data_IF_407390673299
#
_entry.id   IF_407390673299
#
_cell.length_a   1.000
_cell.length_b   1.000
_cell.length_c   1.000
_cell.angle_alpha   90.00
_cell.angle_beta   90.00
_cell.angle_gamma   90.00
#
_symmetry.space_group_name_H-M   'P 1'
#
loop_
_entity.id
_entity.type
_entity.pdbx_description
1 polymer ?
#
# COMPACT_ATOMS: atom_id res chain seq x y z
N UNK A 1 9.94 0.01 -7.02
CA UNK A 1 9.83 -1.11 -5.91
C UNK A 1 10.10 0.16 -4.85
N UNK A 2 11.51 0.57 -4.47
CA UNK A 2 11.61 2.02 -3.10
C UNK A 2 10.82 2.76 -2.85
N UNK A 3 10.78 3.52 -4.30
CA UNK A 3 9.78 4.96 -4.13
C UNK A 3 8.55 4.70 -3.88
N UNK A 4 7.49 3.69 -4.17
CA UNK A 4 6.36 3.36 -4.12
C UNK A 4 6.46 2.89 -2.90
N UNK A 5 7.14 2.31 -1.80
CA UNK A 5 6.86 1.54 -0.87
C UNK A 5 7.30 2.43 0.09
N UNK A 6 8.20 3.55 -0.21
CA UNK A 6 8.20 4.70 1.13
C UNK A 6 7.19 5.71 0.97
N UNK A 7 6.63 5.76 -0.18
CA UNK A 7 5.28 6.99 0.02
C UNK A 7 4.59 6.46 0.66
N UNK A 8 3.97 4.72 0.83
CA UNK A 8 2.90 4.12 1.29
C UNK A 8 2.90 4.04 2.48
N UNK A 9 4.54 3.80 3.29
CA UNK A 9 4.52 3.76 4.75
C UNK A 9 4.37 4.83 5.08
N UNK A 10 5.26 5.82 4.35
CA UNK A 10 4.60 7.37 5.34
C UNK A 10 3.38 7.57 5.33
N UNK A 11 2.72 7.57 4.40
CA UNK A 11 1.13 7.54 3.91
C UNK A 11 0.02 6.55 5.04
N UNK A 12 0.57 5.96 5.40
CA UNK A 12 -0.23 4.88 6.49
C UNK A 12 0.50 5.24 7.62
N UNK A 13 1.50 5.92 8.02
CA UNK A 13 1.84 6.26 9.51
C UNK A 13 1.16 8.02 9.89
N UNK A 14 1.21 8.74 8.75
CA UNK A 14 0.14 9.81 8.80
C UNK A 14 -1.58 9.96 8.98
N UNK A 15 -2.25 8.92 8.58
CA UNK A 15 -3.40 7.93 8.39
C UNK A 15 -3.27 7.75 9.56
N UNK A 16 -2.71 6.87 10.69
CA UNK A 16 -2.60 6.41 11.64
C UNK A 16 -2.49 7.59 12.76
N UNK A 17 -1.48 8.57 12.90
CA UNK A 17 -1.53 9.66 13.73
C UNK A 17 -2.70 10.41 13.44
N UNK A 18 -3.08 10.97 12.35
CA UNK A 18 -4.53 11.63 12.23
C UNK A 18 -5.82 10.91 12.51
N UNK A 19 -5.91 9.45 12.35
CA UNK A 19 -6.93 8.54 12.56
C UNK A 19 -8.05 8.77 11.35
N UNK A 20 -7.60 8.74 10.06
CA UNK A 20 -8.05 8.78 8.72
C UNK A 20 -8.32 7.85 8.09
N UNK A 21 -8.80 7.18 6.90
CA UNK A 21 -9.16 6.34 6.08
C UNK A 21 -7.55 6.63 4.70
N UNK A 22 -6.88 5.54 4.96
CA UNK A 22 -6.04 5.65 3.68
C UNK A 22 -6.30 4.50 2.61
N UNK A 23 -6.79 4.93 1.44
CA UNK A 23 -6.80 3.84 0.21
C UNK A 23 -5.87 4.15 -1.00
N UNK A 24 -4.86 3.42 -1.14
CA UNK A 24 -4.09 3.06 -1.89
C UNK A 24 -4.35 2.21 -3.36
N UNK A 25 -4.12 2.97 -4.92
CA UNK A 25 -4.16 2.37 -5.44
C UNK A 25 -2.81 1.94 -5.93
N UNK A 26 -3.57 1.24 -7.22
CA UNK A 26 -2.40 0.63 -7.86
C UNK A 26 -1.27 -0.19 -7.61
N UNK A 27 -1.50 -0.50 -6.73
CA UNK A 27 0.02 -1.13 -6.32
C UNK A 27 0.52 -2.76 -6.80
N UNK A 28 2.02 -2.24 -7.47
CA UNK A 28 2.90 -2.92 -7.99
C UNK A 28 4.19 -3.73 -7.78
N UNK A 29 4.05 -3.67 -6.34
CA UNK A 29 5.06 -4.08 -5.39
C UNK A 29 4.69 -4.81 -4.48
N UNK A 30 5.65 -6.24 -4.26
CA UNK A 30 5.35 -7.08 -3.02
C UNK A 30 5.66 -6.30 -1.85
N UNK A 31 6.40 -5.65 -1.50
CA UNK A 31 6.78 -4.87 -0.78
C UNK A 31 5.30 -3.84 -0.22
N UNK A 32 5.18 -3.30 -0.90
CA UNK A 32 3.47 -2.28 -0.78
C UNK A 32 2.40 -3.26 -0.26
N UNK A 33 2.18 -4.66 -0.70
CA UNK A 33 1.38 -4.80 -0.21
C UNK A 33 1.61 -5.50 1.25
N UNK A 34 3.43 -6.24 1.50
CA UNK A 34 3.59 -6.07 2.95
C UNK A 34 3.14 -5.04 3.66
N UNK A 35 3.39 -4.05 3.52
CA UNK A 35 3.15 -2.52 4.87
C UNK A 35 1.71 -2.46 4.54
N UNK A 36 1.13 -2.79 3.56
CA UNK A 36 -0.60 -3.13 3.94
C UNK A 36 -1.03 -3.93 5.03
N UNK A 37 -0.62 -5.01 4.37
CA UNK A 37 -0.82 -6.11 5.49
C UNK A 37 -0.37 -5.90 6.95
N UNK A 38 1.15 -5.11 7.37
CA UNK A 38 1.37 -4.49 8.35
C UNK A 38 0.94 -3.33 8.88
N UNK A 39 0.11 -2.90 7.94
CA UNK A 39 -1.11 -1.42 8.76
C UNK A 39 -2.54 -2.10 8.88
N UNK A 40 -2.57 -3.14 8.65
CA UNK A 40 -3.89 -3.83 8.80
C UNK A 40 -3.87 -4.77 10.37
N UNK A 41 -2.79 -5.10 10.54
CA UNK A 41 -2.42 -5.78 11.56
C UNK A 41 -2.79 -4.59 12.66
N UNK A 42 -1.89 -3.51 12.29
CA UNK A 42 -1.94 -2.59 13.65
C UNK A 42 -3.68 -1.64 13.60
N UNK A 43 -4.30 -2.02 13.39
CA UNK A 43 -5.73 -1.09 13.00
C UNK A 43 -5.88 -0.14 12.37
N UNK A 44 -4.68 0.23 11.48
CA UNK A 44 -4.93 1.20 10.55
C UNK A 44 -5.94 1.07 9.67
N UNK A 45 -6.78 2.15 9.18
CA UNK A 45 -8.09 2.42 9.02
C UNK A 45 -7.31 1.98 7.16
N UNK A 46 -6.97 1.19 6.58
CA UNK A 46 -6.19 0.92 5.27
C UNK A 46 -7.11 0.33 4.42
N UNK A 47 -6.94 0.38 2.77
CA UNK A 47 -7.49 -0.48 1.82
C UNK A 47 -6.21 -0.62 0.91
N UNK A 48 -6.31 -0.94 -0.11
CA UNK A 48 -5.82 -1.03 -1.52
C UNK A 48 -6.17 -1.53 -2.73
N UNK A 49 -6.15 -1.58 -3.96
CA UNK A 49 -6.61 -2.14 -4.77
C UNK A 49 -4.83 -2.66 -5.90
N UNK A 50 -4.92 -3.62 -6.82
CA UNK A 50 -4.23 -3.58 -7.70
C UNK A 50 -5.20 -3.50 -9.13
N UNK A 51 -4.16 -3.40 -10.46
CA UNK A 51 -4.82 -2.90 -11.89
C UNK A 51 -4.54 -4.46 -12.48
N UNK A 52 -5.46 -4.66 -13.40
CA UNK A 52 -5.33 -6.21 -13.82
C UNK A 52 -4.32 -6.22 -14.59
N UNK A 53 -3.34 -5.11 -14.84
CA UNK A 53 -2.02 -5.26 -15.52
C UNK A 53 -1.18 -5.93 -15.05
N UNK A 54 -0.94 -4.86 -13.83
CA UNK A 54 -0.13 -5.46 -12.59
C UNK A 54 0.01 -6.87 -12.15
N UNK A 55 -1.28 -7.59 -12.55
CA UNK A 55 -1.54 -9.19 -12.05
C UNK A 55 -1.48 -10.03 -13.67
N UNK A 56 -1.19 -9.32 -14.78
CA UNK A 56 -1.14 -10.45 -15.85
C UNK A 56 0.01 -9.86 -16.81
N UNK A 57 0.73 -8.99 -16.74
CA UNK A 57 2.03 -8.73 -17.64
C UNK A 57 2.97 -8.38 -16.16
N UNK A 58 4.17 -8.85 -17.11
CA UNK A 58 5.67 -8.83 -16.26
C UNK A 58 6.45 -7.77 -17.45
N UNK A 59 7.56 -7.14 -16.48
CA UNK A 59 8.44 -6.72 -17.54
C UNK A 59 9.41 -7.47 -18.05
N UNK A 60 9.34 -8.88 -17.83
CA UNK A 60 10.09 -9.96 -19.28
C UNK A 60 9.22 -10.04 -20.12
#
# INVERSE_FOLDING_TARGET
AVAEESIIARDVLLAEHVGSRLHVCHLSTAGSVDIIRWAKRRGVNVTAEVTPHHLLLTDE
#
